data_IF_605396797498
#
_entry.id   IF_605396797498
#
_cell.length_a   1.000
_cell.length_b   1.000
_cell.length_c   1.000
_cell.angle_alpha   90.00
_cell.angle_beta   90.00
_cell.angle_gamma   90.00
#
_symmetry.space_group_name_H-M   'P 1'
#
loop_
_entity.id
_entity.type
_entity.pdbx_description
1 polymer ?
#
# COMPACT_ATOMS: atom_id res chain seq x y z
N UNK A 1 -13.63 1.74 1.86
CA UNK A 1 -14.64 1.02 3.24
C UNK A 1 -14.28 0.77 4.35
N UNK A 2 -14.94 1.80 5.00
CA UNK A 2 -14.37 1.81 6.45
C UNK A 2 -15.14 0.35 7.03
N UNK A 3 -14.42 -0.31 7.89
CA UNK A 3 -15.10 -1.52 8.22
C UNK A 3 -16.29 -1.10 9.48
N UNK A 4 -17.33 -2.15 9.49
CA UNK A 4 -18.00 -2.17 10.59
C UNK A 4 -17.36 -2.47 11.82
N UNK A 5 -17.83 -1.92 13.26
CA UNK A 5 -17.21 -2.13 14.46
C UNK A 5 -17.63 -3.86 14.88
N UNK A 6 -16.83 -4.31 15.51
CA UNK A 6 -17.07 -5.50 16.29
C UNK A 6 -18.85 -5.72 17.02
N UNK A 7 -19.30 -4.74 17.61
CA UNK A 7 -20.23 -4.48 18.36
C UNK A 7 -21.48 -4.73 17.29
N UNK A 8 -21.36 -3.63 16.07
CA UNK A 8 -22.49 -3.64 14.63
C UNK A 8 -22.04 -5.23 13.70
N UNK A 9 -21.04 -5.75 13.59
CA UNK A 9 -21.40 -6.90 13.07
C UNK A 9 -21.82 -8.42 13.82
N UNK A 10 -21.49 -8.27 15.20
CA UNK A 10 -22.26 -9.15 16.17
C UNK A 10 -23.53 -9.35 16.30
N UNK A 11 -23.96 -7.81 16.13
CA UNK A 11 -25.43 -7.53 16.02
C UNK A 11 -26.16 -8.11 14.85
N UNK A 12 -25.42 -7.95 13.75
CA UNK A 12 -25.91 -8.37 12.07
C UNK A 12 -25.92 -9.82 12.04
N UNK A 13 -25.17 -10.20 12.86
CA UNK A 13 -24.79 -12.10 12.72
C UNK A 13 -25.72 -12.33 13.71
N UNK A 14 -25.96 -11.74 15.06
CA UNK A 14 -27.03 -12.46 15.67
C UNK A 14 -28.68 -12.51 15.26
N UNK A 15 -28.97 -10.92 14.48
CA UNK A 15 -30.11 -11.11 13.38
C UNK A 15 -30.27 -11.94 12.56
N UNK A 16 -28.87 -12.60 11.58
CA UNK A 16 -29.20 -13.42 10.83
C UNK A 16 -29.32 -15.10 11.51
N UNK A 17 -28.47 -15.13 12.23
CA UNK A 17 -28.92 -16.36 12.72
C UNK A 17 -30.19 -16.50 13.38
N UNK A 18 -31.05 -15.34 13.78
CA UNK A 18 -31.85 -16.02 14.36
C UNK A 18 -33.55 -15.74 12.89
N UNK A 19 -32.74 -15.10 11.99
CA UNK A 19 -33.67 -15.35 10.54
C UNK A 19 -33.75 -16.50 10.05
N UNK A 20 -32.60 -17.57 9.85
CA UNK A 20 -31.94 -18.05 9.57
C UNK A 20 -32.84 -19.31 9.76
N UNK A 21 -32.74 -19.47 11.29
CA UNK A 21 -32.86 -20.56 11.89
C UNK A 21 -35.03 -20.64 12.44
N UNK A 22 -35.12 -19.34 11.80
CA UNK A 22 -36.85 -19.50 11.70
C UNK A 22 -36.95 -19.83 10.62
N UNK A 23 -36.58 -19.33 9.29
CA UNK A 23 -36.82 -20.33 8.47
C UNK A 23 -36.32 -21.76 8.02
N UNK A 24 -35.30 -22.12 8.60
CA UNK A 24 -35.09 -23.76 8.37
C UNK A 24 -35.95 -24.31 9.17
N UNK A 25 -36.26 -24.04 10.47
CA UNK A 25 -37.43 -24.50 11.31
C UNK A 25 -38.60 -24.47 10.55
N UNK A 26 -38.95 -24.01 9.95
CA UNK A 26 -40.35 -23.67 8.91
C UNK A 26 -40.35 -25.00 7.36
N UNK A 27 -39.22 -24.32 6.72
CA UNK A 27 -38.75 -24.85 5.18
C UNK A 27 -37.78 -25.61 5.15
N UNK A 28 -37.05 -25.93 6.02
CA UNK A 28 -35.98 -26.69 5.91
C UNK A 28 -34.70 -26.01 5.43
N UNK A 29 -33.93 -26.41 5.13
CA UNK A 29 -32.21 -25.83 4.45
C UNK A 29 -32.71 -25.65 3.21
N UNK A 30 -32.46 -24.31 2.99
CA UNK A 30 -32.43 -22.99 1.80
C UNK A 30 -31.92 -24.18 0.42
N UNK A 31 -30.95 -24.73 0.83
CA UNK A 31 -30.38 -25.34 -0.76
C UNK A 31 -31.45 -26.87 -1.23
N UNK A 32 -31.86 -27.26 0.03
CA UNK A 32 -33.12 -28.15 -0.39
C UNK A 32 -33.91 -28.37 -1.90
N UNK A 33 -34.35 -29.29 -2.06
CA UNK A 33 -34.98 -29.73 -3.35
C UNK A 33 -36.04 -28.49 -3.92
N UNK A 34 -37.01 -28.28 -2.30
CA UNK A 34 -38.09 -27.83 -2.23
C UNK A 34 -37.84 -26.35 -2.33
N UNK A 35 -37.06 -26.04 -1.38
CA UNK A 35 -36.96 -24.88 -1.58
C UNK A 35 -36.22 -23.92 -2.82
N UNK A 36 -35.17 -25.24 -3.82
CA UNK A 36 -34.46 -24.65 -4.87
C UNK A 36 -35.59 -24.57 -6.25
N UNK A 37 -37.01 -25.39 -5.94
CA UNK A 37 -38.07 -25.11 -7.06
C UNK A 37 -38.68 -23.92 -6.60
N UNK A 38 -39.31 -23.74 -5.42
CA UNK A 38 -39.90 -22.20 -4.54
C UNK A 38 -38.89 -21.31 -5.42
N UNK A 39 -37.78 -20.95 -5.30
CA UNK A 39 -36.72 -19.54 -5.78
C UNK A 39 -36.49 -19.90 -6.85
N UNK A 40 -36.71 -21.07 -8.11
CA UNK A 40 -36.03 -21.45 -8.81
C UNK A 40 -36.00 -19.95 -9.96
N UNK A 41 -37.13 -18.83 -10.02
CA UNK A 41 -36.82 -17.68 -11.14
C UNK A 41 -36.12 -16.46 -10.05
N UNK A 42 -35.91 -16.69 -8.97
CA UNK A 42 -35.26 -15.33 -7.89
C UNK A 42 -33.77 -15.43 -8.58
N UNK A 43 -33.39 -14.12 -8.98
CA UNK A 43 -32.07 -13.82 -9.12
C UNK A 43 -30.85 -13.65 -8.18
N UNK A 44 -31.45 -13.97 -6.75
CA UNK A 44 -30.70 -13.65 -5.66
C UNK A 44 -30.52 -15.37 -4.86
N UNK A 45 -31.27 -15.77 -5.01
CA UNK A 45 -31.06 -17.58 -4.16
C UNK A 45 -29.78 -17.52 -4.61
N UNK A 46 -28.92 -18.09 -5.79
CA UNK A 46 -27.12 -18.22 -5.29
C UNK A 46 -26.78 -17.90 -4.14
N UNK A 47 -27.01 -16.44 -4.06
CA UNK A 47 -26.41 -15.71 -2.68
C UNK A 47 -27.03 -16.32 -1.37
N UNK A 48 -28.39 -16.42 -1.66
CA UNK A 48 -28.74 -17.10 -0.42
C UNK A 48 -28.63 -18.50 -0.41
N UNK A 49 -28.25 -19.51 -1.45
CA UNK A 49 -27.37 -20.62 -0.84
C UNK A 49 -25.62 -20.40 -0.40
N UNK A 50 -25.09 -19.13 -0.23
CA UNK A 50 -23.94 -19.21 0.49
C UNK A 50 -23.98 -18.94 1.59
N UNK A 51 -25.49 -18.71 2.28
CA UNK A 51 -25.21 -18.85 3.47
C UNK A 51 -24.95 -20.55 3.91
N UNK A 52 -25.52 -21.80 3.02
CA UNK A 52 -25.01 -23.10 3.42
C UNK A 52 -23.86 -23.52 3.17
N UNK A 53 -23.47 -24.49 3.83
CA UNK A 53 -21.96 -25.63 3.17
C UNK A 53 -22.87 -26.92 3.03
N UNK A 54 -22.58 -27.19 2.06
CA UNK A 54 -23.76 -28.53 2.10
C UNK A 54 -22.09 -29.93 1.73
N UNK A 55 -21.87 -31.15 2.42
CA UNK A 55 -20.58 -31.80 2.47
C UNK A 55 -21.51 -32.91 1.23
N UNK A 56 -20.57 -34.01 0.73
CA UNK A 56 -20.52 -35.07 -0.02
C UNK A 56 -21.69 -35.99 0.54
N UNK A 57 -22.28 -35.98 1.58
CA UNK A 57 -22.89 -36.91 2.27
C UNK A 57 -24.44 -36.09 1.96
N UNK A 58 -24.74 -34.61 1.84
CA UNK A 58 -25.86 -34.27 1.74
C UNK A 58 -26.20 -33.45 3.32
N UNK A 59 -25.48 -33.58 4.33
CA UNK A 59 -25.59 -32.79 5.30
C UNK A 59 -25.34 -31.14 5.09
N UNK A 60 -26.06 -29.91 5.39
CA UNK A 60 -26.01 -29.07 5.51
C UNK A 60 -25.57 -28.29 6.84
N UNK A 61 -24.78 -27.32 7.24
CA UNK A 61 -23.93 -26.57 8.13
C UNK A 61 -24.00 -25.28 7.39
N UNK A 62 -24.50 -24.37 8.69
CA UNK A 62 -24.33 -22.54 8.53
C UNK A 62 -23.00 -22.87 8.07
N UNK A 63 -23.02 -21.74 7.14
CA UNK A 63 -21.64 -21.15 6.18
C UNK A 63 -20.90 -20.07 7.53
N UNK A 64 -19.84 -20.34 7.73
CA UNK A 64 -18.29 -19.27 8.23
C UNK A 64 -19.01 -18.08 8.66
N UNK A 65 -19.79 -16.80 7.82
CA UNK A 65 -20.47 -15.83 7.91
C UNK A 65 -21.53 -15.58 8.91
N UNK A 66 -21.86 -16.68 9.79
CA UNK A 66 -22.81 -16.55 10.61
C UNK A 66 -21.76 -16.84 12.48
N UNK A 67 -20.38 -16.90 12.27
CA UNK A 67 -19.87 -17.31 13.39
C UNK A 67 -18.75 -16.12 13.58
N UNK A 68 -18.28 -15.65 11.89
CA UNK A 68 -16.82 -15.33 12.01
C UNK A 68 -16.78 -14.19 11.24
N UNK A 69 -16.02 -13.33 11.46
CA UNK A 69 -16.18 -12.15 9.91
C UNK A 69 -15.02 -12.79 8.90
N UNK A 70 -16.25 -13.30 7.49
CA UNK A 70 -15.42 -13.45 6.64
C UNK A 70 -14.93 -12.46 5.69
N UNK A 71 -15.17 -11.35 5.66
CA UNK A 71 -14.59 -10.11 4.88
C UNK A 71 -14.12 -9.10 6.14
N UNK A 72 -12.34 -9.02 6.33
CA UNK A 72 -12.19 -7.73 7.26
C UNK A 72 -11.60 -6.85 5.78
N UNK A 73 -12.22 -5.55 6.86
CA UNK A 73 -11.81 -4.15 6.24
C UNK A 73 -10.07 -4.17 6.00
N UNK A 74 -10.09 -3.84 4.36
CA UNK A 74 -8.68 -3.40 4.44
C UNK A 74 -8.31 -2.62 5.56
N UNK A 75 -7.45 -2.87 6.80
CA UNK A 75 -6.76 -2.07 7.29
C UNK A 75 -5.32 -1.57 6.61
N UNK A 76 -6.02 -0.06 6.62
CA UNK A 76 -5.37 0.67 5.53
C UNK A 76 -4.08 1.04 7.30
N UNK A 77 -2.89 1.44 6.73
CA UNK A 77 -1.61 1.37 7.53
C UNK A 77 -1.90 3.23 7.73
N UNK A 78 -2.41 3.86 8.79
CA UNK A 78 -2.33 5.42 9.23
C UNK A 78 -1.06 5.97 9.34
N UNK A 79 0.01 5.17 10.13
CA UNK A 79 1.34 5.74 10.63
C UNK A 79 2.10 4.72 10.68
N UNK A 80 3.30 4.73 10.64
CA UNK A 80 4.68 4.34 10.75
C UNK A 80 5.82 5.13 11.45
N UNK A 81 6.56 4.25 12.30
CA UNK A 81 7.79 5.20 12.77
C UNK A 81 9.25 5.22 11.40
N UNK A 82 8.94 4.86 11.04
CA UNK A 82 10.35 4.52 10.09
C UNK A 82 10.47 4.62 8.55
N UNK A 83 11.17 5.05 7.63
CA UNK A 83 10.79 4.81 5.97
C UNK A 83 10.99 3.79 5.59
N UNK A 84 11.56 2.79 6.77
CA UNK A 84 11.81 1.65 5.91
C UNK A 84 10.61 0.44 5.95
N UNK A 85 9.82 0.85 7.09
CA UNK A 85 8.20 0.30 7.36
C UNK A 85 7.70 0.96 6.29
N UNK A 86 7.67 2.57 5.84
CA UNK A 86 6.43 3.38 4.94
C UNK A 86 7.24 2.50 3.76
N UNK A 87 8.34 1.98 3.12
CA UNK A 87 8.77 1.39 2.25
C UNK A 87 8.11 0.20 1.74
N UNK A 88 8.31 -0.41 2.80
CA UNK A 88 7.59 -1.91 2.85
C UNK A 88 6.35 -2.21 2.69
N UNK A 89 5.66 -1.14 3.37
CA UNK A 89 3.90 -1.22 3.03
C UNK A 89 3.86 -0.95 1.49
N UNK A 90 4.39 1.02 1.00
CA UNK A 90 4.55 1.10 0.26
C UNK A 90 4.61 -0.55 -1.10
N UNK A 91 5.59 -1.03 -1.29
CA UNK A 91 5.72 -1.87 -2.08
C UNK A 91 5.26 -3.16 -2.05
N UNK A 92 4.38 -3.71 -0.92
CA UNK A 92 3.46 -4.43 -0.44
C UNK A 92 2.04 -4.26 -1.04
N UNK A 93 1.74 -2.63 -0.93
CA UNK A 93 0.03 -2.04 -1.28
C UNK A 93 0.13 -1.78 -3.10
N UNK A 94 1.28 -1.16 -3.55
CA UNK A 94 1.23 -0.41 -5.05
C UNK A 94 2.48 -1.83 -5.59
N UNK A 95 3.10 -2.83 -5.21
CA UNK A 95 3.99 -3.07 -5.83
C UNK A 95 5.45 -2.20 -6.76
N UNK A 96 5.19 -1.40 -6.39
CA UNK A 96 6.36 -0.39 -6.48
C UNK A 96 6.73 0.57 -5.22
N UNK A 97 7.65 1.81 -5.23
CA UNK A 97 8.50 2.63 -4.54
C UNK A 97 7.42 4.10 -4.83
N UNK A 98 6.68 4.20 -3.77
CA UNK A 98 5.52 5.26 -3.90
C UNK A 98 5.75 6.25 -2.70
N UNK A 99 6.53 7.36 -2.87
CA UNK A 99 7.68 8.53 -2.20
C UNK A 99 5.92 9.35 -1.42
N UNK A 100 4.93 9.62 -2.29
CA UNK A 100 3.96 10.33 -1.71
C UNK A 100 3.03 9.62 -0.98
N UNK A 101 2.34 8.38 -1.13
CA UNK A 101 1.93 7.70 -0.13
C UNK A 101 2.78 7.29 1.32
N UNK A 102 4.15 7.17 0.90
CA UNK A 102 5.01 7.11 2.40
C UNK A 102 4.77 8.11 2.81
N UNK A 103 5.06 9.38 2.53
CA UNK A 103 4.92 10.58 3.15
C UNK A 103 3.50 11.08 3.76
N UNK A 104 2.55 10.41 3.28
CA UNK A 104 1.38 9.79 3.98
C UNK A 104 1.21 9.54 5.04
N UNK A 105 2.53 8.22 5.22
CA UNK A 105 2.10 7.43 6.13
C UNK A 105 3.02 7.66 7.32
N UNK A 106 3.90 8.38 7.24
CA UNK A 106 5.48 8.79 7.62
C UNK A 106 5.80 10.49 7.62
N UNK A 107 6.40 10.63 8.66
CA UNK A 107 6.96 11.76 8.99
C UNK A 107 8.42 12.11 9.40
N UNK A 108 9.18 12.52 8.25
CA UNK A 108 10.49 12.50 8.44
C UNK A 108 10.68 13.45 9.18
N UNK A 109 11.99 13.36 10.05
CA UNK A 109 12.61 14.12 11.05
C UNK A 109 13.37 15.26 9.78
N UNK A 110 12.76 16.39 9.63
CA UNK A 110 13.37 17.04 8.71
C UNK A 110 14.37 18.12 9.31
N UNK A 111 14.84 17.85 11.15
CA UNK A 111 15.05 19.13 11.59
C UNK A 111 16.48 19.55 11.29
N UNK A 112 17.36 18.43 11.22
CA UNK A 112 18.94 18.65 10.71
C UNK A 112 19.01 19.73 9.01
N UNK A 113 17.91 18.94 8.25
CA UNK A 113 17.62 19.32 6.71
C UNK A 113 17.23 20.97 6.78
N UNK A 114 16.54 21.33 8.04
CA UNK A 114 15.89 22.92 8.34
C UNK A 114 17.04 23.73 8.67
N UNK A 115 18.11 23.46 9.76
CA UNK A 115 19.26 23.59 10.30
C UNK A 115 20.24 24.02 8.82
N UNK A 116 20.68 23.43 8.00
CA UNK A 116 21.52 23.51 7.09
C UNK A 116 20.68 24.81 5.86
N UNK A 117 19.45 24.43 5.58
CA UNK A 117 18.96 25.60 5.05
C UNK A 117 19.16 27.33 5.34
N UNK A 118 18.62 27.11 6.77
CA UNK A 118 19.18 28.02 7.79
C UNK A 118 20.38 28.82 7.25
N UNK A 119 21.50 27.93 7.89
CA UNK A 119 22.78 28.37 7.24
C UNK A 119 23.39 29.14 5.97
N UNK A 120 22.94 27.77 4.91
CA UNK A 120 22.75 28.80 3.79
C UNK A 120 22.23 30.08 3.31
N UNK A 121 20.93 30.26 4.18
CA UNK A 121 20.42 31.64 3.47
C UNK A 121 20.62 32.83 4.71
N UNK A 122 21.69 32.54 5.43
CA UNK A 122 21.75 32.95 6.21
C UNK A 122 20.79 33.72 7.02
N UNK A 123 19.78 33.17 7.65
CA UNK A 123 18.53 33.12 8.59
C UNK A 123 18.54 32.31 9.46
N UNK A 124 17.95 32.47 10.67
CA UNK A 124 17.53 32.00 11.61
C UNK A 124 16.53 30.58 11.39
N UNK A 125 16.38 29.60 12.04
CA UNK A 125 15.55 28.31 11.57
C UNK A 125 14.06 29.08 12.01
N UNK A 126 13.69 29.55 12.64
CA UNK A 126 12.63 30.49 12.88
C UNK A 126 12.16 31.38 11.88
N UNK A 127 12.81 32.01 11.34
CA UNK A 127 12.58 33.13 10.44
C UNK A 127 11.97 32.29 9.26
N UNK A 128 12.00 30.97 8.76
CA UNK A 128 12.36 30.28 7.14
C UNK A 128 10.59 30.02 7.09
N UNK A 129 10.11 30.83 6.96
CA UNK A 129 8.48 30.36 6.00
C UNK A 129 8.76 29.81 4.84
N UNK A 130 8.87 28.17 5.15
CA UNK A 130 8.93 27.74 3.56
C UNK A 130 7.35 27.38 3.16
N UNK A 131 7.06 27.30 2.27
CA UNK A 131 6.09 27.23 1.13
C UNK A 131 5.44 25.83 1.40
N UNK A 132 4.38 25.30 1.26
CA UNK A 132 4.10 24.21 1.67
C UNK A 132 4.64 22.93 0.20
N UNK A 133 4.43 23.52 -0.72
CA UNK A 133 5.40 22.93 -1.66
C UNK A 133 6.93 22.31 -1.03
N UNK A 134 7.69 23.61 -0.42
CA UNK A 134 9.32 23.51 -0.25
C UNK A 134 9.42 22.92 0.79
N UNK A 135 8.25 22.81 1.72
CA UNK A 135 8.65 21.69 2.98
C UNK A 135 7.79 20.30 2.36
N UNK A 136 7.21 20.37 1.53
CA UNK A 136 7.04 18.67 0.94
C UNK A 136 8.22 18.00 0.06
N UNK A 137 8.97 19.22 -0.49
CA UNK A 137 10.04 19.10 -1.12
C UNK A 137 11.29 18.25 -0.04
N UNK A 138 11.53 19.24 1.06
CA UNK A 138 11.92 18.99 2.03
C UNK A 138 11.87 17.28 2.34
N UNK A 139 10.51 17.39 3.13
CA UNK A 139 10.23 15.49 3.07
C UNK A 139 10.71 14.61 2.57
N UNK A 140 10.71 14.95 1.11
CA UNK A 140 10.98 13.96 0.52
C UNK A 140 12.67 13.99 0.26
N UNK A 141 13.04 14.97 0.47
CA UNK A 141 14.61 14.71 0.33
C UNK A 141 15.40 13.92 1.40
N UNK A 142 14.59 14.44 2.35
CA UNK A 142 14.53 13.39 4.22
C UNK A 142 14.65 12.09 3.89
N UNK A 143 13.23 12.04 3.70
CA UNK A 143 12.76 9.98 3.38
C UNK A 143 13.64 9.60 2.06
N UNK A 144 13.96 10.17 1.14
CA UNK A 144 14.98 9.36 0.08
C UNK A 144 16.84 9.66 1.18
N UNK A 145 16.94 9.90 1.54
CA UNK A 145 18.00 9.88 2.30
C UNK A 145 18.02 8.48 3.35
N UNK A 146 17.02 9.08 3.94
CA UNK A 146 17.01 7.49 5.17
C UNK A 146 16.63 6.48 3.94
N UNK A 147 16.14 6.32 3.20
CA UNK A 147 16.28 4.76 2.39
C UNK A 147 17.66 5.12 1.45
N UNK A 148 19.09 5.47 1.39
CA UNK A 148 19.82 5.49 0.98
C UNK A 148 20.16 4.02 0.78
N UNK A 149 20.69 3.42 -0.54
CA UNK A 149 20.94 1.63 -0.87
C UNK A 149 19.56 1.09 -0.55
N UNK A 150 18.83 1.37 -0.27
CA UNK A 150 17.46 0.79 0.06
C UNK A 150 16.44 1.16 -1.29
N UNK A 151 16.88 2.22 -1.71
CA UNK A 151 15.73 2.50 -3.04
C UNK A 151 16.78 3.02 -3.79
N UNK A 152 16.57 3.34 -5.02
CA UNK A 152 17.28 3.83 -6.12
C UNK A 152 16.64 4.94 -7.67
N UNK A 153 17.00 6.21 -8.14
CA UNK A 153 16.21 6.62 -9.30
C UNK A 153 16.30 6.02 -10.40
N UNK A 154 15.80 5.19 -10.90
CA UNK A 154 15.85 4.56 -12.12
C UNK A 154 15.82 5.29 -13.32
N UNK A 155 17.10 6.07 -13.93
CA UNK A 155 17.41 6.98 -15.35
C UNK A 155 16.52 6.79 -16.70
N UNK A 156 16.31 5.80 -16.62
CA UNK A 156 15.28 5.24 -18.11
C UNK A 156 13.68 5.53 -17.54
N UNK A 157 13.12 5.50 -16.02
CA UNK A 157 11.72 6.53 -15.57
C UNK A 157 11.86 7.73 -15.08
N UNK A 158 12.90 8.19 -14.88
CA UNK A 158 12.28 9.59 -13.98
C UNK A 158 12.56 10.56 -14.88
N UNK A 159 10.93 11.58 -13.89
CA UNK A 159 10.88 12.25 -14.82
C UNK A 159 11.18 13.48 -13.91
N UNK A 160 11.56 14.83 -14.65
CA UNK A 160 11.74 15.86 -14.35
C UNK A 160 10.44 16.81 -13.70
N UNK A 161 9.85 16.79 -14.41
CA UNK A 161 8.19 17.17 -13.73
C UNK A 161 7.80 16.44 -12.91
N UNK A 162 8.38 15.45 -12.20
CA UNK A 162 6.98 14.64 -11.21
C UNK A 162 8.42 13.68 -10.79
N UNK A 163 8.67 14.53 -9.17
CA UNK A 163 10.05 14.04 -8.29
C UNK A 163 10.06 12.78 -7.93
N UNK A 164 8.36 12.08 -7.54
CA UNK A 164 7.79 11.03 -7.01
C UNK A 164 8.04 9.74 -8.19
N UNK A 165 8.18 9.88 -9.21
CA UNK A 165 7.95 8.67 -10.49
C UNK A 165 9.87 8.59 -10.88
N UNK A 166 10.16 7.31 -11.02
CA UNK A 166 11.67 6.59 -10.98
C UNK A 166 12.11 5.93 -9.97
N UNK A 167 11.40 5.57 -8.44
CA UNK A 167 12.07 4.83 -7.66
C UNK A 167 11.95 3.56 -7.84
N UNK A 168 12.89 3.15 -7.59
CA UNK A 168 12.87 1.16 -7.68
C UNK A 168 13.75 0.54 -6.09
N UNK A 169 13.37 -0.48 -5.83
CA UNK A 169 14.26 -1.30 -4.78
C UNK A 169 15.00 -1.59 -4.97
N UNK A 170 16.28 -1.39 -3.87
CA UNK A 170 17.65 -2.13 -4.39
C UNK A 170 17.49 -3.30 -4.85
N UNK A 171 16.06 -4.37 -4.98
CA UNK A 171 16.50 -5.69 -5.78
C UNK A 171 16.13 -5.70 -6.79
N UNK A 172 15.24 -4.25 -7.24
CA UNK A 172 14.56 -4.79 -8.70
C UNK A 172 15.35 -3.79 -9.56
N UNK A 173 16.15 -2.55 -9.15
CA UNK A 173 17.04 -1.56 -9.07
C UNK A 173 18.56 -2.23 -10.10
N UNK A 174 19.04 -3.04 -9.10
CA UNK A 174 20.50 -3.57 -9.03
C UNK A 174 20.45 -5.19 -9.80
N UNK A 175 19.08 -5.97 -10.12
CA UNK A 175 18.92 -7.18 -10.73
C UNK A 175 18.49 -6.99 -12.31
N UNK A 176 18.52 -7.49 -12.91
CA UNK A 176 18.32 -7.81 -14.39
C UNK A 176 19.76 -7.35 -15.34
N UNK A 177 19.16 -6.62 -16.21
CA UNK A 177 20.00 -6.17 -17.21
C UNK A 177 21.13 -5.29 -16.34
N UNK A 178 21.70 -5.64 -15.63
CA UNK A 178 22.81 -4.41 -14.64
C UNK A 178 23.79 -3.84 -15.74
N UNK A 179 24.31 -4.10 -17.17
CA UNK A 179 25.04 -3.58 -17.90
C UNK A 179 24.35 -2.57 -18.56
N UNK A 180 23.44 -2.84 -18.67
CA UNK A 180 22.76 -1.53 -19.67
C UNK A 180 22.42 -0.28 -18.58
N UNK A 181 22.08 -0.61 -17.41
CA UNK A 181 21.13 0.10 -16.22
C UNK A 181 22.67 1.14 -16.01
N UNK A 182 23.99 0.17 -15.63
CA UNK A 182 24.90 0.81 -15.15
C UNK A 182 25.74 1.90 -16.48
N UNK A 183 25.47 1.83 -17.70
CA UNK A 183 25.56 2.48 -18.77
C UNK A 183 25.16 4.06 -18.75
N UNK A 184 23.75 3.21 -18.72
CA UNK A 184 22.79 4.36 -18.69
C UNK A 184 22.96 5.08 -17.39
N UNK A 185 22.83 4.92 -15.98
CA UNK A 185 23.79 5.70 -14.77
C UNK A 185 24.80 6.61 -14.93
N UNK A 186 25.84 5.87 -15.68
CA UNK A 186 26.84 6.83 -16.03
C UNK A 186 27.14 7.69 -16.78
N UNK A 187 26.57 7.73 -17.65
CA UNK A 187 25.86 8.82 -18.50
C UNK A 187 25.07 10.02 -18.27
N UNK A 188 24.29 9.78 -17.33
CA UNK A 188 23.65 10.70 -16.73
C UNK A 188 24.55 11.35 -15.18
N UNK A 189 25.25 10.35 -14.21
CA UNK A 189 26.24 11.03 -13.46
C UNK A 189 27.19 11.84 -14.15
N UNK A 190 27.46 11.93 -15.64
CA UNK A 190 28.59 12.49 -16.01
C UNK A 190 28.05 13.82 -16.93
N UNK A 191 26.58 14.04 -16.90
CA UNK A 191 25.91 15.22 -17.32
C UNK A 191 25.68 15.58 -15.70
N UNK A 192 26.77 17.05 -16.10
CA UNK A 192 27.31 18.46 -14.73
C UNK A 192 25.34 19.24 -15.09
N UNK A 193 25.03 19.32 -16.11
CA UNK A 193 23.47 19.59 -16.13
C UNK A 193 22.35 18.75 -15.43
N UNK A 194 22.54 17.88 -14.99
CA UNK A 194 21.24 16.92 -14.25
C UNK A 194 21.35 17.28 -12.83
N UNK A 195 20.23 17.63 -12.58
CA UNK A 195 20.04 17.90 -11.05
C UNK A 195 20.08 16.78 -10.29
N UNK A 196 20.11 15.02 -10.98
CA UNK A 196 20.14 13.95 -10.30
C UNK A 196 21.49 13.29 -10.48
N UNK A 197 22.48 13.96 -11.23
CA UNK A 197 23.39 13.59 -11.26
C UNK A 197 24.57 13.26 -9.90
N UNK A 198 24.32 13.71 -8.96
CA UNK A 198 24.99 12.86 -7.63
C UNK A 198 24.27 11.43 -7.44
N UNK A 199 22.99 11.53 -7.47
CA UNK A 199 22.35 10.39 -6.97
C UNK A 199 22.55 9.35 -8.49
N UNK A 200 22.87 9.66 -9.84
CA UNK A 200 23.00 8.54 -10.49
C UNK A 200 24.41 7.92 -10.26
N UNK A 201 25.46 8.95 -9.78
CA UNK A 201 26.78 8.89 -9.20
C UNK A 201 26.72 7.30 -8.21
N UNK A 202 26.03 7.69 -7.53
CA UNK A 202 25.22 6.62 -5.90
C UNK A 202 25.05 5.99 -6.76
N UNK A 203 24.33 5.57 -7.43
CA UNK A 203 23.47 4.31 -8.66
C UNK A 203 24.76 3.71 -8.94
N UNK A 204 25.53 4.50 -10.05
CA UNK A 204 27.02 3.65 -10.48
C UNK A 204 27.81 3.24 -9.15
N UNK A 205 28.05 3.66 -8.28
CA UNK A 205 28.62 2.89 -7.56
C UNK A 205 28.33 1.64 -6.68
N UNK A 206 26.99 1.64 -6.55
CA UNK A 206 26.23 0.26 -6.07
C UNK A 206 26.06 -0.41 -7.40
N UNK A 207 25.72 -0.64 -8.78
CA UNK A 207 26.07 -1.19 -9.63
C UNK A 207 27.35 -2.10 -10.11
N UNK A 208 28.53 -1.24 -9.71
CA UNK A 208 29.40 -1.91 -9.73
C UNK A 208 29.75 -2.95 -8.77
N UNK A 209 29.20 -2.62 -7.55
CA UNK A 209 29.37 -4.10 -6.77
C UNK A 209 28.46 -5.22 -6.65
N UNK A 210 27.90 -5.21 -7.90
CA UNK A 210 27.01 -6.43 -8.41
C UNK A 210 27.57 -7.47 -9.39
#
# INVERSE_FOLDING_TARGET
MDGCSEEELSDKQRLLNVKYDAFVKQYGAITSKANRIAFRDDSDYPLLCSLEEVNEDGEVKKADMFYKQTIKAKTVIDRVETAVEALNVSVNEFGYVNLAYMLSIYEPDITNAKEELAEKSGQTVDEITLSDDALAELRRAVLVEELDGLVFLNPDRYNENNPDIGWETADEYLSGNVRDKLRVAKAMAADTDNPQAERFAGNVAALEKV
#
